data_IF_189719889376
#
_entry.id   IF_189719889376
#
_cell.length_a   1.000
_cell.length_b   1.000
_cell.length_c   1.000
_cell.angle_alpha   90.00
_cell.angle_beta   90.00
_cell.angle_gamma   90.00
#
_symmetry.space_group_name_H-M   'P 1'
#
loop_
_entity.id
_entity.type
_entity.pdbx_description
1 polymer ?
#
# COMPACT_ATOMS: atom_id res chain seq x y z
N UNK A 1 18.61 -0.89 -30.31
CA UNK A 1 17.94 -2.39 -30.04
C UNK A 1 18.19 -2.64 -28.34
N UNK A 2 18.85 -2.10 -27.62
CA UNK A 2 18.91 -2.11 -26.21
C UNK A 2 17.60 -1.28 -24.90
N UNK A 3 16.43 0.05 -25.35
CA UNK A 3 16.38 0.50 -24.71
C UNK A 3 14.67 -0.61 -23.83
N UNK A 4 14.18 -1.38 -24.90
CA UNK A 4 12.92 -1.95 -24.76
C UNK A 4 12.79 -3.10 -23.49
N UNK A 5 14.14 -4.00 -23.44
CA UNK A 5 14.70 -4.81 -22.27
C UNK A 5 14.80 -4.03 -20.72
N UNK A 6 15.64 -2.91 -20.93
CA UNK A 6 15.49 -2.31 -19.75
C UNK A 6 14.02 -1.54 -18.77
N UNK A 7 13.50 -1.04 -20.05
CA UNK A 7 12.27 -0.62 -19.54
C UNK A 7 10.88 -1.67 -18.86
N UNK A 8 11.52 -2.98 -19.61
CA UNK A 8 10.64 -3.99 -19.03
C UNK A 8 10.58 -4.62 -17.47
N UNK A 9 12.09 -4.25 -17.48
CA UNK A 9 12.39 -4.95 -16.39
C UNK A 9 12.25 -3.85 -15.35
N UNK A 10 12.67 -2.18 -15.34
CA UNK A 10 11.62 -1.40 -14.08
C UNK A 10 10.60 -1.27 -13.89
N UNK A 11 9.98 -1.96 -14.94
CA UNK A 11 8.41 -1.47 -14.63
C UNK A 11 7.99 -2.90 -14.01
N UNK A 12 8.44 -4.32 -14.21
CA UNK A 12 8.37 -5.60 -13.61
C UNK A 12 8.89 -5.64 -12.35
N UNK A 13 9.98 -4.45 -11.96
CA UNK A 13 10.30 -4.15 -10.41
C UNK A 13 9.69 -3.61 -9.85
N UNK A 14 9.15 -2.44 -10.15
CA UNK A 14 8.47 -1.59 -9.47
C UNK A 14 6.83 -2.16 -9.50
N UNK A 15 6.58 -3.01 -10.15
CA UNK A 15 5.26 -3.99 -10.05
C UNK A 15 5.42 -5.01 -8.86
N UNK A 16 6.35 -5.40 -8.79
CA UNK A 16 6.28 -6.55 -8.11
C UNK A 16 6.45 -5.56 -6.11
N UNK A 17 7.50 -4.81 -6.52
CA UNK A 17 7.49 -3.54 -5.29
C UNK A 17 6.15 -3.71 -4.74
N UNK A 18 5.53 -2.57 -5.88
CA UNK A 18 3.98 -2.54 -5.22
C UNK A 18 3.40 -3.28 -4.61
N UNK A 19 3.20 -4.59 -5.12
CA UNK A 19 2.08 -5.80 -4.69
C UNK A 19 2.73 -6.24 -3.70
N UNK A 20 4.50 -6.01 -3.44
CA UNK A 20 4.47 -6.52 -1.93
C UNK A 20 4.31 -5.66 -0.59
N UNK A 21 4.42 -4.62 -1.06
CA UNK A 21 3.47 -3.48 0.06
C UNK A 21 2.26 -3.39 0.11
N UNK A 22 1.58 -3.57 -0.88
CA UNK A 22 0.18 -3.66 -0.97
C UNK A 22 0.02 -5.08 0.14
N UNK A 23 0.33 -6.13 0.07
CA UNK A 23 0.53 -7.14 0.50
C UNK A 23 0.65 -6.85 2.75
N UNK A 24 1.82 -6.05 2.46
CA UNK A 24 1.89 -6.34 4.24
C UNK A 24 1.68 -4.78 4.39
N UNK A 25 0.97 -3.84 3.76
CA UNK A 25 -0.01 -3.04 4.76
C UNK A 25 -1.23 -3.51 4.37
N UNK A 26 -1.76 -4.36 3.75
CA UNK A 26 -3.34 -5.51 4.35
C UNK A 26 -2.88 -6.28 5.31
N UNK A 27 -1.44 -6.31 5.51
CA UNK A 27 -1.53 -7.27 6.78
C UNK A 27 -1.80 -6.66 8.10
N UNK A 28 -1.45 -5.39 8.23
CA UNK A 28 -1.45 -4.12 9.77
C UNK A 28 -2.88 -4.48 10.11
N UNK A 29 -3.93 -4.58 9.63
CA UNK A 29 -5.09 -4.92 10.34
C UNK A 29 -4.90 -6.65 11.12
N UNK A 30 -4.32 -7.27 10.82
CA UNK A 30 -4.02 -8.69 10.77
C UNK A 30 -3.66 -8.62 12.52
N UNK A 31 -2.54 -7.77 12.60
CA UNK A 31 -1.39 -7.39 13.46
C UNK A 31 -2.36 -6.88 15.01
N UNK A 32 -2.29 -8.05 15.91
CA UNK A 32 -3.54 -7.41 16.97
C UNK A 32 -2.36 -6.65 18.12
N UNK A 33 -1.94 -5.25 17.52
CA UNK A 33 -1.23 -4.60 18.35
C UNK A 33 -1.91 -3.00 17.52
N UNK A 34 -2.75 -2.52 18.97
CA UNK A 34 -3.30 -1.36 18.70
C UNK A 34 -2.22 -0.03 18.81
N UNK A 35 -2.51 1.04 18.31
CA UNK A 35 -1.54 2.11 17.51
C UNK A 35 -0.33 1.98 17.01
N UNK A 36 0.01 0.64 17.36
CA UNK A 36 1.94 0.65 16.42
C UNK A 36 1.12 -0.30 14.85
N UNK A 37 -0.05 -0.25 14.47
CA UNK A 37 -0.52 -0.94 13.59
C UNK A 37 -0.62 0.07 12.55
N UNK A 38 -1.26 1.66 13.10
CA UNK A 38 -1.26 3.01 12.50
C UNK A 38 0.24 3.29 12.05
N UNK A 39 1.56 3.31 12.88
CA UNK A 39 2.65 3.45 12.69
C UNK A 39 3.38 2.18 11.69
N UNK A 40 3.21 1.19 12.00
CA UNK A 40 3.44 0.43 10.67
C UNK A 40 2.93 0.63 9.45
N UNK A 41 1.55 0.74 9.31
CA UNK A 41 0.93 1.23 7.98
C UNK A 41 1.61 2.63 7.48
N UNK A 42 1.73 3.15 8.06
CA UNK A 42 2.55 4.67 7.42
C UNK A 42 4.35 4.43 7.72
N UNK A 43 4.55 3.62 8.05
CA UNK A 43 5.89 3.21 7.34
C UNK A 43 6.04 2.06 5.96
N UNK A 44 5.09 1.77 6.22
CA UNK A 44 4.99 0.57 5.18
C UNK A 44 4.72 1.36 3.59
N UNK A 45 3.96 2.75 3.99
CA UNK A 45 3.37 3.44 2.53
C UNK A 45 4.52 4.56 2.27
N UNK A 46 5.36 4.75 3.35
CA UNK A 46 6.11 5.47 3.29
C UNK A 46 7.39 4.99 2.51
N UNK A 47 7.81 3.78 2.50
CA UNK A 47 8.59 2.81 1.88
C UNK A 47 8.09 2.61 0.38
N UNK A 48 7.01 2.53 0.15
CA UNK A 48 6.26 1.85 -0.92
C UNK A 48 6.75 3.31 -1.65
N UNK A 49 6.29 4.21 -1.70
CA UNK A 49 6.77 5.30 -2.31
C UNK A 49 8.03 5.76 -1.96
N UNK A 50 8.95 5.82 -1.65
CA UNK A 50 10.43 5.97 -1.89
C UNK A 50 10.99 4.69 -2.25
N UNK A 51 10.41 3.72 -2.49
CA UNK A 51 10.73 2.49 -4.05
C UNK A 51 10.28 3.16 -5.04
N UNK A 52 9.31 3.27 -5.41
CA UNK A 52 8.41 3.77 -6.61
C UNK A 52 9.27 5.38 -6.93
N UNK A 53 9.38 6.17 -6.03
CA UNK A 53 10.37 6.88 -6.69
C UNK A 53 11.97 6.37 -7.10
N UNK A 54 12.38 5.59 -6.46
CA UNK A 54 13.97 4.84 -6.70
C UNK A 54 13.77 4.46 -8.24
N UNK A 55 12.68 3.40 -8.51
CA UNK A 55 12.62 2.61 -9.29
C UNK A 55 11.80 3.53 -10.62
N UNK A 56 11.54 4.60 -10.49
CA UNK A 56 11.41 6.08 -11.48
C UNK A 56 12.77 6.42 -11.67
N UNK A 57 13.94 6.47 -11.03
CA UNK A 57 14.95 7.13 -11.02
C UNK A 57 15.01 8.54 -10.08
N UNK A 58 13.76 8.73 -9.27
CA UNK A 58 13.74 10.59 -8.61
C UNK A 58 14.18 9.88 -7.01
N UNK A 59 14.87 10.75 -6.23
CA UNK A 59 14.83 11.06 -5.40
C UNK A 59 13.66 12.07 -4.58
N UNK A 60 12.84 11.27 -3.61
CA UNK A 60 12.15 12.57 -3.31
C UNK A 60 12.82 12.82 -2.28
N UNK A 61 12.65 14.42 -1.71
CA UNK A 61 12.43 15.00 -0.12
C UNK A 61 11.57 14.66 0.55
N UNK A 62 11.95 14.10 2.29
CA UNK A 62 11.17 13.78 2.97
C UNK A 62 9.78 14.76 3.28
N UNK A 63 9.84 16.51 2.76
CA UNK A 63 8.67 17.21 2.47
C UNK A 63 8.24 16.70 1.84
N UNK A 64 8.40 16.27 0.50
CA UNK A 64 7.47 15.53 -0.82
C UNK A 64 7.15 14.01 -0.33
N UNK A 65 7.85 13.32 0.31
CA UNK A 65 7.64 12.32 0.62
C UNK A 65 6.14 12.67 1.46
N UNK A 66 6.53 13.23 2.85
CA UNK A 66 5.36 13.75 3.45
C UNK A 66 4.05 14.15 2.84
N UNK A 67 4.18 14.97 2.14
CA UNK A 67 2.90 15.07 1.12
C UNK A 67 2.48 14.61 0.91
N UNK A 68 2.72 13.59 0.07
CA UNK A 68 2.55 12.17 -1.17
C UNK A 68 1.55 11.09 -0.24
N UNK A 69 1.85 11.24 1.47
CA UNK A 69 1.65 9.80 1.93
C UNK A 69 0.80 10.70 3.47
N UNK A 70 0.52 11.96 3.61
CA UNK A 70 -0.10 12.56 4.51
C UNK A 70 -1.64 11.92 4.06
N UNK A 71 -1.91 11.24 4.90
CA UNK A 71 -3.89 11.09 5.46
C UNK A 71 -4.25 12.31 6.14
N UNK A 72 -5.20 13.35 5.81
CA UNK A 72 -5.52 14.44 7.00
C UNK A 72 -6.80 13.56 7.06
N UNK A 73 -6.48 13.02 8.58
CA UNK A 73 -7.63 12.57 9.44
C UNK A 73 -7.67 10.80 10.04
N UNK A 74 -7.73 11.20 11.05
CA UNK A 74 -8.37 10.58 12.28
C UNK A 74 -7.29 10.53 14.18
N UNK A 75 -7.78 11.59 14.71
CA UNK A 75 -6.75 11.43 16.09
C UNK A 75 -6.87 10.11 16.66
N UNK A 76 -5.69 10.20 17.08
CA UNK A 76 -5.20 9.02 17.60
C UNK A 76 -5.68 8.88 18.96
N UNK A 77 -6.45 9.83 19.44
CA UNK A 77 -7.44 9.94 20.54
C UNK A 77 -8.60 8.99 21.09
N UNK A 78 -9.50 9.08 19.65
CA UNK A 78 -10.56 8.38 19.54
C UNK A 78 -10.42 7.31 19.82
N UNK A 79 -9.51 6.84 18.99
CA UNK A 79 -9.65 5.03 19.07
C UNK A 79 -9.42 3.79 20.08
N UNK A 80 -8.29 4.75 21.04
CA UNK A 80 -7.68 4.33 22.22
C UNK A 80 -8.69 3.97 23.24
N UNK A 81 -9.87 5.02 23.01
CA UNK A 81 -10.81 4.86 23.98
C UNK A 81 -11.90 3.36 23.96
N UNK A 82 -11.92 3.42 22.50
CA UNK A 82 -12.98 2.35 21.93
C UNK A 82 -11.82 1.22 21.48
N UNK A 83 -10.99 0.73 21.67
CA UNK A 83 -10.00 -0.64 21.51
C UNK A 83 -10.09 -1.44 22.93
N UNK A 84 -10.25 -0.58 24.19
CA UNK A 84 -9.81 -1.15 25.63
C UNK A 84 -11.52 -1.64 25.61
N UNK A 85 -12.85 -1.10 25.02
CA UNK A 85 -14.56 -1.43 25.31
C UNK A 85 -14.50 -2.55 24.24
N UNK A 86 -14.03 -2.66 23.00
CA UNK A 86 -14.13 -3.73 22.31
C UNK A 86 -13.61 -4.89 22.44
N UNK A 87 -12.06 -5.23 23.48
CA UNK A 87 -11.72 -6.25 23.58
C UNK A 87 -12.18 -6.91 24.28
N UNK A 88 -13.20 -7.30 25.52
CA UNK A 88 -13.95 -8.41 25.78
C UNK A 88 -15.01 -8.62 24.93
N UNK A 89 -15.70 -8.26 23.57
CA UNK A 89 -16.50 -8.19 23.07
C UNK A 89 -15.90 -9.19 21.75
N UNK A 90 -14.33 -9.16 21.43
CA UNK A 90 -13.45 -9.57 20.35
C UNK A 90 -13.36 -11.19 20.71
N UNK A 91 -13.51 -11.51 22.21
CA UNK A 91 -13.88 -12.99 22.53
C UNK A 91 -14.83 -13.34 22.52
N UNK A 92 -15.99 -12.87 22.47
CA UNK A 92 -17.43 -13.20 22.08
C UNK A 92 -18.01 -13.46 20.39
N UNK A 93 -16.98 -12.53 19.81
CA UNK A 93 -17.52 -12.74 18.99
C UNK A 93 -16.13 -13.08 17.82
N UNK A 94 -15.34 -14.02 18.05
CA UNK A 94 -13.95 -14.01 17.30
C UNK A 94 -14.23 -14.37 15.71
N UNK A 95 -14.93 -15.06 15.38
CA UNK A 95 -15.20 -15.77 14.25
C UNK A 95 -15.92 -14.25 13.71
N UNK A 96 -17.31 -13.40 13.55
CA UNK A 96 -17.08 -12.10 13.17
C UNK A 96 -15.87 -11.35 13.19
N UNK A 97 -15.33 -11.03 14.11
CA UNK A 97 -14.28 -10.18 13.78
C UNK A 97 -13.20 -10.56 12.96
N UNK A 98 -12.91 -11.80 12.45
CA UNK A 98 -11.74 -12.07 12.28
C UNK A 98 -12.06 -12.06 10.62
N UNK A 99 -13.59 -12.41 10.30
CA UNK A 99 -13.57 -12.00 9.18
C UNK A 99 -14.13 -10.44 8.71
N UNK A 100 -14.25 -9.78 9.59
CA UNK A 100 -14.04 -7.87 9.48
C UNK A 100 -12.52 -8.07 9.17
N UNK A 101 -12.03 -7.84 9.96
CA UNK A 101 -10.39 -8.35 9.96
C UNK A 101 -9.60 -8.83 8.48
N UNK A 102 -10.61 -9.74 8.00
CA UNK A 102 -10.00 -10.05 6.83
C UNK A 102 -10.80 -9.26 5.34
N UNK A 103 -11.74 -9.28 5.94
CA UNK A 103 -12.45 -8.07 5.03
C UNK A 103 -11.68 -7.10 4.57
N UNK A 104 -11.40 -6.35 6.02
CA UNK A 104 -10.14 -4.91 6.23
C UNK A 104 -8.83 -5.61 5.46
N UNK A 105 -8.22 -6.00 5.97
CA UNK A 105 -6.96 -6.56 4.73
C UNK A 105 -7.08 -6.30 3.58
N UNK A 106 -8.39 -7.00 2.68
CA UNK A 106 -8.26 -7.22 1.35
C UNK A 106 -8.37 -6.33 1.26
N UNK A 107 -9.75 -4.98 1.76
CA UNK A 107 -9.59 -3.56 1.14
C UNK A 107 -8.35 -2.60 1.73
N UNK A 108 -8.10 -3.01 2.47
CA UNK A 108 -7.02 -2.45 2.61
C UNK A 108 -5.58 -2.38 1.39
N UNK A 109 -5.29 -3.62 1.50
CA UNK A 109 -4.61 -3.92 0.26
C UNK A 109 -5.18 -3.64 -1.03
N UNK A 110 -5.76 -4.19 -1.62
CA UNK A 110 -6.63 -3.09 -2.30
C UNK A 110 -6.60 -1.82 -2.45
N UNK A 111 -6.66 -1.07 -1.56
CA UNK A 111 -6.39 0.50 -1.99
C UNK A 111 -5.20 0.93 -1.76
N UNK A 112 -3.84 0.17 -1.26
CA UNK A 112 -2.62 0.64 -1.04
C UNK A 112 -2.24 0.17 -2.66
N UNK A 113 -2.69 -1.35 -3.13
CA UNK A 113 -2.44 -1.31 -4.73
C UNK A 113 -2.98 0.06 -5.79
N UNK A 114 -4.04 0.46 -5.69
CA UNK A 114 -4.41 1.70 -6.50
C UNK A 114 -3.65 2.92 -6.36
N UNK A 115 -3.47 3.27 -4.77
CA UNK A 115 -2.76 4.33 -4.29
C UNK A 115 -1.34 4.51 -5.09
N UNK A 116 -0.66 2.98 -4.87
CA UNK A 116 0.99 3.05 -5.45
C UNK A 116 0.57 3.08 -7.27
N UNK A 117 -0.19 2.54 -7.46
CA UNK A 117 -0.59 2.29 -8.60
C UNK A 117 -0.55 3.85 -9.46
N UNK A 118 -1.15 4.67 -9.36
CA UNK A 118 -1.55 6.08 -9.09
C UNK A 118 0.16 7.14 -9.25
N UNK A 119 0.83 6.30 -8.12
CA UNK A 119 1.78 7.56 -7.40
C UNK A 119 3.00 7.05 -8.70
N UNK A 120 2.80 5.86 -9.11
CA UNK A 120 4.08 5.16 -10.21
C UNK A 120 3.61 5.70 -11.04
N UNK A 121 2.98 5.88 -11.64
CA UNK A 121 2.29 6.31 -12.99
C UNK A 121 2.21 8.14 -12.87
N UNK A 122 1.90 8.95 -11.39
CA UNK A 122 2.64 10.18 -11.36
C UNK A 122 4.09 10.63 -11.27
N UNK A 123 4.80 9.63 -11.36
CA UNK A 123 6.29 10.01 -11.12
C UNK A 123 6.71 9.23 -12.15
N UNK A 124 5.91 8.68 -13.29
CA UNK A 124 7.16 8.20 -14.30
C UNK A 124 7.20 9.86 -15.59
N UNK A 125 8.15 9.74 -16.40
CA UNK A 125 8.29 10.55 -17.38
C UNK A 125 7.41 11.15 -18.32
N UNK A 126 6.83 12.43 -18.66
CA UNK A 126 6.00 12.05 -19.53
C UNK A 126 6.24 11.97 -21.33
N UNK A 127 6.07 12.44 -22.15
CA UNK A 127 6.79 12.72 -23.27
C UNK A 127 7.49 14.29 -23.48
N UNK A 128 7.89 14.80 -22.53
CA UNK A 128 8.36 16.08 -22.31
C UNK A 128 9.53 16.23 -21.08
N UNK A 129 9.78 14.61 -20.67
CA UNK A 129 10.81 14.27 -19.26
C UNK A 129 10.30 14.95 -18.21
N UNK A 130 9.49 15.52 -17.97
CA UNK A 130 8.51 15.91 -16.86
C UNK A 130 7.76 15.09 -16.31
N UNK A 131 6.90 14.87 -15.07
CA UNK A 131 6.28 14.03 -14.54
C UNK A 131 5.33 14.90 -14.19
N UNK A 132 3.87 14.46 -13.15
CA UNK A 132 3.00 15.14 -12.97
C UNK A 132 2.98 15.59 -11.70
N UNK A 133 4.63 14.73 -10.64
CA UNK A 133 5.18 15.83 -10.02
C UNK A 133 5.92 17.33 -10.09
N UNK A 134 6.31 17.19 -11.29
CA UNK A 134 7.05 18.52 -11.37
C UNK A 134 6.04 19.24 -12.08
N UNK A 135 5.04 18.84 -12.86
CA UNK A 135 4.40 19.93 -13.49
C UNK A 135 3.46 20.55 -12.59
N UNK A 136 2.12 20.07 -11.40
CA UNK A 136 1.54 20.16 -10.22
C UNK A 136 2.19 19.98 -9.10
N UNK A 137 3.12 19.55 -8.60
CA UNK A 137 3.66 19.55 -7.13
C UNK A 137 3.12 18.49 -6.44
N UNK A 138 4.02 17.82 -6.00
CA UNK A 138 3.52 16.57 -5.38
C UNK A 138 2.56 16.74 -4.12
N UNK A 139 2.35 18.49 -3.56
CA UNK A 139 0.96 17.95 -2.31
C UNK A 139 -0.14 18.13 -3.70
N UNK A 140 -0.50 19.04 -4.52
CA UNK A 140 -1.58 18.53 -5.39
C UNK A 140 -1.70 17.22 -5.88
N UNK A 141 -0.57 16.39 -6.04
CA UNK A 141 -0.56 15.42 -7.04
C UNK A 141 -1.29 13.99 -5.84
N UNK A 142 -0.55 14.44 -4.75
CA UNK A 142 -1.34 13.73 -3.31
C UNK A 142 -2.80 13.68 -2.79
N UNK A 143 -3.37 14.74 -2.97
CA UNK A 143 -4.48 15.21 -2.89
C UNK A 143 -5.35 14.52 -3.76
N UNK A 144 -5.00 14.71 -5.28
CA UNK A 144 -5.26 14.12 -6.60
C UNK A 144 -6.05 12.67 -6.52
N UNK A 145 -4.18 12.28 -6.36
CA UNK A 145 -4.60 10.51 -5.58
C UNK A 145 -5.28 10.24 -4.71
N UNK A 146 -4.90 10.63 -3.70
CA UNK A 146 -6.34 10.23 -2.86
C UNK A 146 -7.77 10.18 -2.69
N UNK A 147 -7.56 11.37 -3.50
CA UNK A 147 -9.47 12.01 -4.43
C UNK A 147 -9.82 10.34 -5.07
N UNK A 148 -9.20 10.31 -6.41
CA UNK A 148 -8.99 9.39 -7.06
C UNK A 148 -9.24 8.07 -6.50
N UNK A 149 -8.50 7.57 -5.49
CA UNK A 149 -8.45 6.59 -4.45
C UNK A 149 -9.57 6.20 -3.48
N UNK A 150 -10.52 6.98 -3.25
CA UNK A 150 -11.68 7.54 -2.26
C UNK A 150 -13.13 7.65 -3.03
N UNK A 151 -12.99 7.50 -4.33
CA UNK A 151 -14.25 7.72 -5.15
C UNK A 151 -13.90 6.59 -6.34
N UNK A 152 -13.22 5.80 -6.55
CA UNK A 152 -12.70 4.88 -7.73
C UNK A 152 -13.89 3.56 -7.31
N UNK A 153 -14.14 2.61 -8.19
CA UNK A 153 -14.63 1.31 -7.80
C UNK A 153 -13.26 -0.03 -7.64
N UNK A 154 -13.14 0.01 -6.54
CA UNK A 154 -11.83 -0.67 -6.05
C UNK A 154 -12.27 -2.64 -6.33
N UNK A 155 -13.22 -2.59 -7.27
CA UNK A 155 -13.92 -4.26 -6.99
C UNK A 155 -13.15 -4.74 -8.11
N UNK A 156 -12.31 -4.84 -8.83
CA UNK A 156 -11.72 -5.71 -9.89
C UNK A 156 -10.39 -5.98 -9.06
N UNK A 157 -9.37 -4.76 -8.65
CA UNK A 157 -8.22 -5.58 -8.00
C UNK A 157 -8.99 -6.12 -6.55
N UNK A 158 -9.69 -5.68 -5.75
CA UNK A 158 -10.67 -6.42 -5.13
C UNK A 158 -10.92 -7.97 -4.81
N UNK A 159 -11.37 -8.56 -6.11
CA UNK A 159 -11.30 -9.58 -6.10
C UNK A 159 -9.94 -10.18 -6.68
N UNK A 160 -9.42 -9.29 -7.17
CA UNK A 160 -7.81 -10.46 -6.76
C UNK A 160 -7.27 -10.52 -6.01
N UNK A 161 -7.14 -9.63 -5.64
CA UNK A 161 -6.72 -9.78 -3.60
C UNK A 161 -7.32 -10.84 -2.74
N UNK A 162 -8.52 -11.01 -2.86
CA UNK A 162 -9.58 -11.50 -2.31
C UNK A 162 -9.53 -12.93 -2.42
N UNK A 163 -9.06 -13.17 -3.72
CA UNK A 163 -8.71 -14.92 -4.20
C UNK A 163 -7.36 -15.22 -3.60
N UNK A 164 -6.34 -14.64 -3.80
CA UNK A 164 -5.07 -14.55 -3.70
C UNK A 164 -5.28 -14.75 -2.41
N UNK A 165 -5.07 -14.13 -1.41
CA UNK A 165 -5.31 -13.64 0.29
C UNK A 165 -5.98 -15.43 0.85
N UNK A 166 -7.63 -15.22 -0.12
CA UNK A 166 -7.97 -16.91 0.62
C UNK A 166 -7.07 -17.82 0.38
N UNK A 167 -7.02 -17.86 -1.04
CA UNK A 167 -5.33 -19.09 -1.11
C UNK A 167 -4.31 -19.55 -0.07
N UNK A 168 -3.53 -17.72 -0.27
CA UNK A 168 -2.65 -17.69 0.51
C UNK A 168 -2.72 -17.27 2.24
N UNK A 169 -4.06 -17.79 2.93
CA UNK A 169 -4.42 -17.62 4.14
C UNK A 169 -3.11 -18.49 5.52
N UNK A 170 -2.84 -19.33 5.03
CA UNK A 170 -1.38 -19.50 5.76
C UNK A 170 0.11 -18.90 6.26
N UNK A 171 0.67 -18.46 4.57
CA UNK A 171 1.65 -17.66 4.61
C UNK A 171 1.27 -15.77 5.06
N UNK A 172 -0.07 -15.65 5.15
CA UNK A 172 -0.09 -14.49 5.42
C UNK A 172 -0.29 -14.40 6.95
N UNK A 173 -1.17 -15.23 7.54
CA UNK A 173 -0.86 -16.09 9.03
C UNK A 173 0.35 -15.73 9.21
N UNK A 174 1.30 -16.44 8.69
CA UNK A 174 3.23 -16.70 9.62
C UNK A 174 3.70 -15.35 9.07
N UNK A 175 3.39 -14.89 7.89
CA UNK A 175 3.77 -13.43 7.84
C UNK A 175 3.25 -12.20 9.25
N UNK A 176 2.10 -12.53 8.85
CA UNK A 176 1.61 -11.55 10.46
C UNK A 176 1.46 -11.96 11.65
N UNK A 177 1.99 -13.01 11.91
CA UNK A 177 2.38 -13.05 13.45
C UNK A 177 4.10 -13.54 13.57
N UNK A 178 4.67 -13.27 12.56
CA UNK A 178 6.01 -12.74 12.71
C UNK A 178 6.33 -10.80 12.78
N UNK A 179 5.45 -9.99 11.81
CA UNK A 179 5.55 -8.95 12.29
C UNK A 179 4.85 -8.67 13.48
N UNK A 180 3.47 -9.08 14.05
CA UNK A 180 3.44 -9.36 15.66
C UNK A 180 4.07 -9.49 16.75
N UNK A 181 5.13 -10.63 16.45
CA UNK A 181 5.91 -11.02 17.60
C UNK A 181 7.15 -9.82 17.53
N UNK A 182 7.56 -9.02 16.47
CA UNK A 182 8.22 -8.08 16.68
C UNK A 182 7.93 -6.95 16.85
N UNK A 183 6.26 -6.32 16.64
CA UNK A 183 5.93 -5.11 17.40
C UNK A 183 5.68 -5.37 18.87
N UNK A 184 5.47 -6.46 19.07
CA UNK A 184 4.70 -6.74 20.80
C UNK A 184 5.86 -6.66 22.14
N UNK A 185 7.44 -6.27 21.36
CA UNK A 185 8.53 -6.47 22.19
C UNK A 185 8.60 -4.78 22.36
N UNK A 186 7.95 -4.22 21.61
CA UNK A 186 7.24 -2.45 21.41
C UNK A 186 6.73 -2.20 23.04
N UNK A 187 6.91 -1.56 23.63
CA UNK A 187 6.19 -0.59 24.92
C UNK A 187 5.24 0.23 24.48
N UNK A 188 3.72 0.68 25.32
CA UNK A 188 3.34 1.29 24.65
C UNK A 188 3.40 2.27 24.05
N UNK A 189 4.27 3.26 24.12
CA UNK A 189 4.93 4.12 23.63
C UNK A 189 6.29 4.02 22.50
N UNK A 190 6.33 3.47 21.47
CA UNK A 190 6.89 3.29 20.84
C UNK A 190 7.10 4.39 20.34
N UNK A 191 8.45 4.60 19.54
CA UNK A 191 8.81 5.81 18.10
C UNK A 191 8.85 5.04 17.19
N UNK A 192 8.83 6.22 16.13
CA UNK A 192 8.14 4.95 14.92
C UNK A 192 9.81 5.06 14.29
N UNK A 193 10.85 5.37 14.69
CA UNK A 193 12.12 4.40 14.46
C UNK A 193 11.98 3.63 15.27
N UNK A 194 11.81 2.88 16.48
CA UNK A 194 11.66 1.58 16.99
C UNK A 194 10.98 0.63 16.48
N UNK A 195 9.31 1.11 15.90
CA UNK A 195 8.78 0.62 14.87
C UNK A 195 9.68 -0.13 13.41
N UNK A 196 10.39 1.22 12.84
CA UNK A 196 11.19 0.79 11.71
C UNK A 196 12.28 -0.29 11.81
N UNK A 197 12.77 -0.35 13.54
CA UNK A 197 13.85 -1.08 13.37
C UNK A 197 13.11 -2.33 13.59
N UNK A 198 12.09 -2.84 14.58
CA UNK A 198 11.80 -3.83 14.59
C UNK A 198 11.42 -4.62 13.25
N UNK A 199 10.56 -3.62 12.40
CA UNK A 199 10.18 -4.19 11.12
C UNK A 199 11.47 -4.81 10.51
N UNK A 200 12.80 -4.09 10.16
CA UNK A 200 13.85 -4.43 9.41
C UNK A 200 14.29 -5.51 10.19
N UNK A 201 14.00 -5.73 11.36
CA UNK A 201 14.84 -6.83 12.01
C UNK A 201 14.02 -8.54 11.47
N UNK A 202 12.41 -8.32 10.92
CA UNK A 202 12.12 -9.54 10.25
C UNK A 202 11.72 -9.37 8.97
N UNK A 203 12.26 -8.55 8.72
CA UNK A 203 12.01 -8.24 7.27
C UNK A 203 12.86 -9.72 6.00
N UNK A 204 13.67 -10.01 6.12
CA UNK A 204 14.41 -11.46 5.66
C UNK A 204 13.21 -11.95 5.95
N UNK A 205 12.83 -12.98 6.90
CA UNK A 205 11.63 -14.11 7.37
C UNK A 205 10.13 -13.34 6.63
N UNK A 206 9.98 -12.47 6.50
CA UNK A 206 8.72 -12.05 6.30
C UNK A 206 8.87 -12.13 5.13
N UNK A 207 9.62 -11.65 3.95
CA UNK A 207 9.69 -11.70 2.43
C UNK A 207 9.91 -13.04 2.09
N UNK A 208 10.23 -13.86 2.77
CA UNK A 208 10.57 -15.24 2.87
C UNK A 208 9.10 -15.96 2.64
N UNK A 209 8.58 -15.71 3.36
CA UNK A 209 7.00 -16.23 3.49
C UNK A 209 6.00 -15.60 2.78
N UNK A 210 5.94 -14.09 2.34
CA UNK A 210 5.55 -13.29 1.42
C UNK A 210 5.71 -13.67 -0.13
N UNK A 211 6.53 -13.80 -0.78
CA UNK A 211 7.27 -14.36 -1.77
C UNK A 211 6.00 -14.53 -2.65
N UNK A 212 5.65 -16.37 -2.40
CA UNK A 212 4.51 -17.21 -2.64
C UNK A 212 3.56 -16.49 -2.84
N UNK A 213 2.86 -15.38 -2.22
CA UNK A 213 2.09 -14.44 -2.10
C UNK A 213 1.71 -13.07 -3.08
N UNK A 214 3.00 -12.67 -2.90
CA UNK A 214 3.02 -11.80 -3.85
C UNK A 214 3.28 -12.38 -5.31
N UNK A 215 3.95 -13.34 -5.97
CA UNK A 215 3.80 -13.78 -6.91
C UNK A 215 2.45 -14.43 -7.68
N UNK A 216 1.47 -14.71 -6.79
CA UNK A 216 0.38 -15.37 -6.97
C UNK A 216 -0.19 -13.75 -6.93
N UNK A 217 -0.46 -13.03 -6.14
CA UNK A 217 -1.01 -11.75 -6.59
C UNK A 217 -0.72 -11.02 -7.66
N UNK A 218 0.66 -10.57 -8.08
CA UNK A 218 1.13 -10.27 -9.29
C UNK A 218 0.42 -10.78 -10.72
N UNK A 219 0.05 -11.90 -10.31
CA UNK A 219 -0.46 -12.44 -11.65
C UNK A 219 -1.93 -12.44 -11.79
N UNK A 220 -2.59 -12.64 -10.25
CA UNK A 220 -3.90 -12.14 -10.32
C UNK A 220 -4.09 -10.73 -10.74
N UNK A 221 -3.17 -9.92 -10.34
CA UNK A 221 -3.57 -8.33 -10.99
C UNK A 221 -3.74 -8.11 -12.67
N UNK A 222 -2.20 -8.94 -12.90
CA UNK A 222 -2.07 -8.94 -14.42
C UNK A 222 -3.56 -9.60 -15.36
N UNK A 223 -4.54 -10.18 -14.77
CA UNK A 223 -5.81 -10.76 -15.16
C UNK A 223 -6.72 -9.69 -14.82
N UNK A 224 -6.52 -8.50 -14.47
CA UNK A 224 -7.58 -7.29 -14.10
C UNK A 224 -7.32 -6.87 -15.22
N UNK A 225 -8.78 -6.20 -16.07
CA UNK A 225 -8.54 -5.70 -17.37
C UNK A 225 -8.11 -4.20 -17.43
N UNK A 226 -7.13 -3.96 -17.89
CA UNK A 226 -6.29 -2.61 -18.01
C UNK A 226 -7.36 -1.61 -18.28
N UNK A 227 -8.47 -1.65 -19.18
CA UNK A 227 -9.47 -0.71 -18.63
C UNK A 227 -9.76 0.30 -17.47
N UNK A 228 -9.70 -0.50 -16.51
CA UNK A 228 -9.48 -0.38 -15.35
C UNK A 228 -8.45 0.44 -14.94
N UNK A 229 -7.29 0.28 -15.20
CA UNK A 229 -6.21 1.05 -14.89
C UNK A 229 -6.02 2.07 -15.85
N UNK A 230 -6.57 2.44 -17.13
CA UNK A 230 -6.77 3.05 -17.78
C UNK A 230 -7.55 4.41 -17.04
N UNK A 231 -8.84 4.10 -16.58
CA UNK A 231 -10.10 4.70 -16.49
C UNK A 231 -9.69 5.66 -14.98
N UNK A 232 -8.08 5.05 -14.12
CA UNK A 232 -8.30 5.37 -12.81
C UNK A 232 -6.58 6.87 -13.28
N UNK A 233 -5.88 6.37 -14.37
CA UNK A 233 -4.83 7.30 -14.56
C UNK A 233 -6.16 8.66 -15.48
N UNK A 234 -6.83 8.19 -16.02
CA UNK A 234 -7.55 9.58 -16.64
C UNK A 234 -8.36 10.20 -15.99
N UNK A 235 -8.71 9.61 -14.75
CA UNK A 235 -9.63 10.29 -13.70
C UNK A 235 -8.45 11.51 -12.60
N UNK A 236 -7.26 10.40 -12.42
CA UNK A 236 -6.11 11.63 -12.36
C UNK A 236 -5.35 12.47 -12.73
N UNK A 237 -5.47 12.25 -14.22
CA UNK A 237 -5.49 13.43 -15.29
C UNK A 237 -6.12 14.44 -15.60
N UNK A 238 -7.55 14.00 -15.12
CA UNK A 238 -8.90 15.21 -15.47
C UNK A 238 -8.46 15.96 -14.17
N UNK A 239 -8.49 15.96 -12.77
CA UNK A 239 -8.07 16.31 -11.50
C UNK A 239 -7.12 17.18 -11.31
N UNK A 240 -6.13 17.05 -12.23
CA UNK A 240 -5.15 17.92 -12.64
C UNK A 240 -5.05 18.62 -13.73
N UNK A 241 -6.17 18.62 -14.08
CA UNK A 241 -6.43 19.68 -15.67
C UNK A 241 -5.42 19.34 -16.85
N UNK A 242 -5.08 18.17 -16.78
CA UNK A 242 -4.40 17.58 -17.98
C UNK A 242 -5.30 16.91 -18.72
N UNK A 243 -4.72 17.11 -20.23
CA UNK A 243 -5.60 16.61 -20.92
C UNK A 243 -5.60 14.83 -21.04
N UNK A 244 -6.17 14.07 -21.46
CA UNK A 244 -5.99 12.68 -21.81
C UNK A 244 -4.74 12.21 -22.64
N UNK A 245 -3.98 11.36 -21.76
CA UNK A 245 -2.82 10.73 -22.48
C UNK A 245 -3.16 9.82 -23.64
N UNK A 246 -3.42 10.45 -24.90
CA UNK A 246 -4.29 9.80 -25.90
C UNK A 246 -4.87 10.37 -26.62
N UNK A 247 -4.37 11.14 -28.00
CA UNK A 247 -4.42 11.07 -29.18
C UNK A 247 -3.07 10.86 -29.81
#
# INVERSE_FOLDING_TARGET
MGDIRNNSQATEGSQRGLVAHAVLVGLTPLIPVPVVDDLAKNYFRKRLVRRLAASNGRRLSEAELSALTSERGRGCVRGCLWAVLVYPLKAVFRKVFYFLEWKRAVDLASRTYHFGHLADYAMRPRGGGASLIDLCGAAAVGEAVQAVCREAPIKPVEAAVRGTFRQSRRALRAAANLLASALRRLTGRARAEEVAEAIEQVEPEEERELEPVVARLQRSIASVPEEHFRNLRARLDARLGLPPDGT
#
